data_IF_559553153411
#
_entry.id   IF_559553153411
#
_cell.length_a   1.000
_cell.length_b   1.000
_cell.length_c   1.000
_cell.angle_alpha   90.00
_cell.angle_beta   90.00
_cell.angle_gamma   90.00
#
_symmetry.space_group_name_H-M   'P 1'
#
loop_
_entity.id
_entity.type
_entity.pdbx_description
1 polymer ?
#
# COMPACT_ATOMS: atom_id res chain seq x y z
N UNK A 1 -10.15 -9.41 -14.65
CA UNK A 1 -9.72 -8.62 -14.13
C UNK A 1 -10.53 -8.36 -12.83
N UNK A 2 -12.26 -8.26 -12.78
CA UNK A 2 -12.91 -7.80 -12.21
C UNK A 2 -12.82 -9.15 -10.96
N UNK A 3 -12.47 -10.64 -10.83
CA UNK A 3 -12.16 -11.49 -9.69
C UNK A 3 -10.60 -11.23 -8.92
N UNK A 4 -9.76 -10.79 -9.51
CA UNK A 4 -8.74 -10.00 -8.86
C UNK A 4 -8.70 -8.95 -7.63
N UNK A 5 -9.78 -7.75 -8.00
CA UNK A 5 -10.05 -6.76 -7.78
C UNK A 5 -11.35 -7.58 -6.86
N UNK A 6 -12.10 -8.42 -6.78
CA UNK A 6 -13.25 -9.06 -5.75
C UNK A 6 -12.29 -9.41 -4.62
N UNK A 7 -11.17 -10.07 -5.01
CA UNK A 7 -10.33 -10.96 -4.18
C UNK A 7 -9.57 -9.85 -3.30
N UNK A 8 -8.74 -8.89 -3.84
CA UNK A 8 -8.38 -8.24 -2.68
C UNK A 8 -9.61 -7.34 -1.77
N UNK A 9 -10.18 -7.18 -2.31
CA UNK A 9 -11.76 -6.08 -1.28
C UNK A 9 -11.99 -7.44 -0.05
N UNK A 10 -11.64 -8.60 -0.77
CA UNK A 10 -12.28 -9.67 0.66
C UNK A 10 -11.23 -9.87 1.21
N UNK A 11 -9.94 -10.11 0.85
CA UNK A 11 -8.61 -10.21 1.91
C UNK A 11 -8.70 -8.71 2.46
N UNK A 12 -8.83 -7.52 2.07
CA UNK A 12 -8.55 -6.44 3.09
C UNK A 12 -9.91 -6.64 3.57
N UNK A 13 -10.88 -7.32 3.68
CA UNK A 13 -12.10 -7.22 4.75
C UNK A 13 -11.92 -8.27 5.51
N UNK A 14 -11.16 -8.89 5.71
CA UNK A 14 -10.82 -9.95 6.36
C UNK A 14 -9.36 -9.28 7.31
N UNK A 15 -8.55 -8.58 6.93
CA UNK A 15 -7.39 -8.21 7.57
C UNK A 15 -8.03 -7.20 8.59
N UNK A 16 -8.73 -6.15 7.87
CA UNK A 16 -9.06 -4.92 8.52
C UNK A 16 -10.22 -5.57 9.78
N UNK A 17 -10.92 -6.50 9.53
CA UNK A 17 -11.90 -7.64 10.85
C UNK A 17 -10.95 -7.56 11.88
N UNK A 18 -9.53 -8.14 11.84
CA UNK A 18 -9.45 -8.86 12.65
C UNK A 18 -8.82 -7.70 13.88
N UNK A 19 -8.18 -8.79 14.77
CA UNK A 19 -7.73 -7.74 16.09
C UNK A 19 -6.12 -7.15 16.08
N UNK A 20 -5.60 -7.96 15.16
CA UNK A 20 -4.32 -7.38 14.72
C UNK A 20 -3.88 -5.85 14.61
N UNK A 21 -2.43 -5.06 15.04
CA UNK A 21 -2.76 -3.91 14.29
C UNK A 21 -2.01 -4.00 12.47
N UNK A 22 -2.76 -4.21 11.92
CA UNK A 22 -2.64 -4.38 10.37
C UNK A 22 -2.42 -2.59 9.68
N UNK A 23 -1.63 -3.10 8.84
CA UNK A 23 -1.72 -1.59 7.92
C UNK A 23 -1.44 -2.31 6.26
N UNK A 24 -2.77 -1.58 5.64
CA UNK A 24 -3.25 -2.06 4.39
C UNK A 24 -2.64 -0.91 3.14
N UNK A 25 -1.37 -1.38 2.87
CA UNK A 25 -0.55 -0.63 1.61
C UNK A 25 -0.99 -0.51 0.11
N UNK A 26 -1.54 -0.17 -0.18
CA UNK A 26 -2.18 -0.13 -2.01
C UNK A 26 -1.26 0.25 -2.96
N UNK A 27 -0.65 -0.55 -3.07
CA UNK A 27 0.69 -0.26 -4.25
C UNK A 27 -0.34 0.05 -5.46
N UNK A 28 0.26 1.10 -6.28
CA UNK A 28 -0.08 1.18 -7.64
C UNK A 28 1.04 0.52 -8.37
N UNK A 29 0.87 0.88 -10.19
CA UNK A 29 1.90 -0.08 -10.43
C UNK A 29 3.35 -0.48 -10.03
N UNK A 30 3.77 -1.65 -10.31
CA UNK A 30 5.31 -1.58 -9.87
C UNK A 30 6.12 -1.99 -10.64
N UNK A 31 7.33 -0.95 -10.53
CA UNK A 31 8.76 -1.52 -11.93
C UNK A 31 9.96 -2.04 -11.14
N UNK A 32 10.57 -2.07 -11.94
CA UNK A 32 11.62 -2.97 -11.57
C UNK A 32 13.31 -1.48 -11.88
N UNK A 33 13.73 -1.71 -11.03
CA UNK A 33 15.00 -0.40 -11.44
C UNK A 33 15.72 0.09 -10.03
N UNK A 34 16.72 0.93 -9.61
CA UNK A 34 17.07 1.44 -8.74
C UNK A 34 16.03 2.44 -8.06
N UNK A 35 16.25 2.61 -6.67
CA UNK A 35 15.50 3.55 -5.57
C UNK A 35 15.25 4.67 -6.37
N UNK A 36 14.03 5.27 -5.82
CA UNK A 36 14.10 7.03 -6.53
C UNK A 36 13.55 7.68 -5.40
N UNK A 37 13.04 7.03 -3.92
CA UNK A 37 12.82 7.64 -2.48
C UNK A 37 11.66 8.30 -2.81
N UNK A 38 10.99 8.57 -3.63
CA UNK A 38 9.74 9.90 -3.77
C UNK A 38 8.40 8.62 -4.07
N UNK A 39 7.88 8.22 -2.89
CA UNK A 39 6.96 7.75 -2.61
C UNK A 39 5.62 8.65 -1.86
N UNK A 40 5.01 9.15 -2.60
CA UNK A 40 3.79 9.78 -1.91
C UNK A 40 2.97 8.63 -1.27
N UNK A 41 2.16 9.06 0.24
CA UNK A 41 1.16 8.39 0.83
C UNK A 41 -0.09 8.96 1.09
N UNK A 42 -1.44 8.72 0.45
CA UNK A 42 -2.67 9.45 1.23
C UNK A 42 -3.65 8.59 1.95
N UNK A 43 -4.45 8.99 2.39
CA UNK A 43 -5.77 7.74 3.26
C UNK A 43 -6.74 8.13 2.16
N UNK A 44 -6.75 9.12 1.32
CA UNK A 44 -7.86 9.27 0.18
C UNK A 44 -7.50 8.64 -1.38
N UNK A 45 -8.19 8.60 -2.01
CA UNK A 45 -8.37 8.03 -3.15
C UNK A 45 -6.87 9.29 -3.92
N UNK A 46 -6.18 8.48 -4.64
CA UNK A 46 -4.81 9.49 -5.30
C UNK A 46 -5.95 9.50 -6.78
N UNK A 47 -5.91 11.19 -7.25
CA UNK A 47 -6.65 10.91 -8.87
C UNK A 47 -5.87 10.75 -9.90
N UNK A 48 -4.34 10.53 -10.15
CA UNK A 48 -3.81 10.49 -10.73
C UNK A 48 -2.36 9.55 -10.18
N UNK A 49 -2.51 8.49 -9.64
CA UNK A 49 -1.21 7.11 -9.42
C UNK A 49 -0.37 7.24 -10.35
N UNK A 50 0.55 7.47 -9.84
CA UNK A 50 2.31 6.81 -10.69
C UNK A 50 2.65 5.70 -10.33
N UNK A 51 3.48 4.93 -11.19
CA UNK A 51 4.14 3.72 -11.23
C UNK A 51 5.81 3.66 -10.40
N UNK A 52 5.97 3.24 -9.38
CA UNK A 52 7.17 3.20 -9.00
C UNK A 52 8.35 1.73 -8.41
N UNK A 53 9.41 1.86 -8.35
CA UNK A 53 10.10 0.75 -8.31
C UNK A 53 9.69 -0.12 -7.07
N UNK A 54 9.81 -1.66 -7.06
CA UNK A 54 9.34 -2.65 -5.90
C UNK A 54 10.45 -1.83 -4.46
N UNK A 55 11.52 -1.73 -5.18
CA UNK A 55 12.40 -1.51 -3.92
C UNK A 55 12.15 0.06 -2.98
N UNK A 56 10.82 0.67 -3.60
CA UNK A 56 11.18 1.74 -2.94
C UNK A 56 9.66 1.41 -1.97
N UNK A 57 8.93 0.14 -2.89
CA UNK A 57 7.56 0.14 -1.80
C UNK A 57 7.89 -1.21 -0.62
N UNK A 58 9.27 -1.70 -0.95
CA UNK A 58 10.00 -2.82 -0.24
C UNK A 58 10.55 -1.62 1.34
N UNK A 59 10.98 -0.64 0.88
CA UNK A 59 11.63 0.26 1.98
C UNK A 59 10.28 0.62 2.81
N UNK A 60 9.35 1.30 1.49
CA UNK A 60 8.10 1.77 2.65
C UNK A 60 7.78 0.54 3.19
N UNK A 61 7.18 -0.70 3.17
CA UNK A 61 6.38 -1.83 3.80
C UNK A 61 6.97 -2.01 5.18
N UNK A 62 8.61 -2.09 5.28
CA UNK A 62 9.35 -1.92 6.58
C UNK A 62 9.20 -0.92 7.55
N UNK A 63 9.59 0.74 6.62
CA UNK A 63 8.93 1.43 7.39
C UNK A 63 7.41 1.65 8.33
N UNK A 64 6.78 1.54 7.26
CA UNK A 64 5.44 1.08 8.18
C UNK A 64 5.26 -0.50 9.17
N UNK A 65 5.79 -0.80 8.84
CA UNK A 65 5.53 -1.94 9.76
C UNK A 65 6.39 -1.90 10.92
N UNK A 66 7.26 -0.93 11.39
CA UNK A 66 7.93 0.00 12.22
C UNK A 66 7.16 0.99 12.88
N UNK A 67 5.94 1.93 12.19
CA UNK A 67 5.66 2.51 12.78
C UNK A 67 3.84 2.56 13.05
N UNK A 68 3.77 2.66 14.56
CA UNK A 68 2.27 2.65 14.78
C UNK A 68 0.86 3.57 14.34
N UNK A 69 1.61 4.85 13.94
CA UNK A 69 1.12 5.77 13.42
C UNK A 69 0.17 5.62 12.50
N UNK A 70 0.23 4.30 11.54
CA UNK A 70 -0.44 3.99 10.19
C UNK A 70 -0.97 2.89 10.36
N UNK A 71 -1.15 1.92 11.88
CA UNK A 71 -2.33 1.19 12.17
C UNK A 71 -3.54 1.15 12.09
N UNK A 72 -4.48 0.08 11.78
CA UNK A 72 -6.04 0.44 11.57
C UNK A 72 -6.05 0.87 10.30
N UNK A 73 -5.12 1.30 9.37
CA UNK A 73 -5.79 2.22 8.40
C UNK A 73 -5.22 1.68 6.72
N UNK A 74 -5.89 2.02 6.09
CA UNK A 74 -5.36 1.63 4.89
C UNK A 74 -4.56 3.39 4.41
N UNK A 75 -3.72 2.72 2.95
CA UNK A 75 -2.92 4.00 2.61
C UNK A 75 -2.66 3.52 1.36
N UNK A 76 -2.99 4.81 0.52
CA UNK A 76 -2.48 4.83 -1.09
C UNK A 76 -1.69 4.96 -0.84
N UNK A 77 -0.69 4.59 -2.40
CA UNK A 77 0.67 4.94 -2.22
C UNK A 77 1.43 5.52 -4.05
N UNK A 78 1.43 6.50 -4.12
CA UNK A 78 2.04 6.78 -5.36
C UNK A 78 3.48 7.42 -5.59
N UNK A 79 3.95 7.09 -6.20
CA UNK A 79 5.68 7.39 -6.77
C UNK A 79 6.03 7.19 -8.61
#
# INVERSE_FOLDING_TARGET
MATAYADVAAMERLVSGGALDWTIVRLNRLTDGPATGHLQMSRDLLARPRSHPRVDAAALLVRLALNPAHNRAPVNVSG
#
